data_IF_468886976363
#
_entry.id   IF_468886976363
#
_cell.length_a   1.000
_cell.length_b   1.000
_cell.length_c   1.000
_cell.angle_alpha   90.00
_cell.angle_beta   90.00
_cell.angle_gamma   90.00
#
_symmetry.space_group_name_H-M   'P 1'
#
loop_
_entity.id
_entity.type
_entity.pdbx_description
1 polymer ?
#
# COMPACT_ATOMS: atom_id res chain seq x y z
N UNK A 1 13.84 3.40 17.81
CA UNK A 1 12.55 2.47 17.61
C UNK A 1 11.63 3.26 16.53
N UNK A 2 11.98 3.40 15.22
CA UNK A 2 11.32 4.24 14.10
C UNK A 2 9.92 3.15 13.76
N UNK A 3 8.92 3.74 14.47
CA UNK A 3 7.77 3.11 13.99
C UNK A 3 7.72 2.75 12.72
N UNK A 4 7.68 2.16 12.00
CA UNK A 4 6.47 1.43 11.08
C UNK A 4 5.71 2.78 10.18
N UNK A 5 6.11 3.83 9.90
CA UNK A 5 4.86 4.29 9.31
C UNK A 5 4.62 4.08 7.91
N UNK A 6 4.78 2.93 7.00
CA UNK A 6 4.00 2.10 6.15
C UNK A 6 2.14 2.27 6.95
N UNK A 7 2.03 3.52 6.74
CA UNK A 7 0.85 4.03 7.42
C UNK A 7 -0.26 3.03 7.06
N UNK A 8 -1.53 3.33 7.92
CA UNK A 8 -2.55 2.73 8.55
C UNK A 8 -3.27 3.23 7.15
N UNK A 9 -3.29 1.85 6.14
CA UNK A 9 -4.03 1.85 4.49
C UNK A 9 -5.52 1.56 5.36
N UNK A 10 -6.34 2.04 4.00
CA UNK A 10 -7.96 1.87 4.55
C UNK A 10 -7.95 1.53 2.68
N UNK A 11 -8.97 0.44 3.03
CA UNK A 11 -9.55 0.03 1.46
C UNK A 11 -10.34 1.17 0.56
N UNK A 12 -9.78 0.99 -0.57
CA UNK A 12 -10.10 2.18 -1.52
C UNK A 12 -11.60 1.71 -2.06
N UNK A 13 -12.51 0.90 -1.80
CA UNK A 13 -13.41 0.44 -2.24
C UNK A 13 -14.81 1.29 -1.75
N UNK A 14 -15.50 1.57 -2.66
CA UNK A 14 -16.62 2.76 -1.97
C UNK A 14 -17.44 2.06 -1.09
N UNK A 15 -17.61 2.40 -0.13
CA UNK A 15 -18.57 1.98 1.55
C UNK A 15 -17.53 1.12 2.06
N UNK A 16 -16.15 0.87 2.11
CA UNK A 16 -15.44 0.19 2.43
C UNK A 16 -14.31 1.24 3.44
N UNK A 17 -14.18 1.06 4.70
CA UNK A 17 -13.51 1.51 5.34
C UNK A 17 -12.57 0.98 6.15
N UNK A 18 -12.12 -0.67 5.64
CA UNK A 18 -11.73 -1.81 7.03
C UNK A 18 -10.25 -1.13 6.55
N UNK A 19 -9.73 -1.41 7.32
CA UNK A 19 -7.62 -0.96 7.29
C UNK A 19 -7.15 -2.49 6.43
N UNK A 20 -6.44 -2.03 6.21
CA UNK A 20 -5.33 -2.92 5.30
C UNK A 20 -4.79 -3.72 6.03
N UNK A 21 -4.15 -4.80 5.98
CA UNK A 21 -3.29 -5.57 6.41
C UNK A 21 -1.73 -5.50 6.12
N UNK A 22 -1.10 -6.48 5.93
CA UNK A 22 -0.17 -6.53 4.96
C UNK A 22 -0.22 -6.87 3.77
N UNK A 23 0.61 -6.13 2.93
CA UNK A 23 0.41 -6.34 1.00
C UNK A 23 1.05 -8.37 0.97
N UNK A 24 -0.35 -8.85 -0.12
CA UNK A 24 0.19 -9.48 -0.87
C UNK A 24 1.51 -9.65 -1.76
N UNK A 25 1.26 -8.91 -2.10
CA UNK A 25 2.20 -7.97 -3.15
C UNK A 25 3.16 -6.64 -3.35
N UNK A 26 4.07 -7.11 -3.34
CA UNK A 26 5.07 -5.87 -3.16
C UNK A 26 6.30 -6.24 -4.77
N UNK A 27 6.38 -4.56 -5.42
CA UNK A 27 7.29 -4.99 -6.54
C UNK A 27 8.14 -3.26 -6.16
N UNK A 28 9.43 -3.62 -6.27
CA UNK A 28 10.65 -2.85 -5.74
C UNK A 28 11.27 -2.31 -7.31
N UNK A 29 11.53 -1.16 -8.20
CA UNK A 29 11.75 -0.73 -8.64
C UNK A 29 12.59 0.07 -8.70
N UNK A 30 13.55 0.88 -9.18
CA UNK A 30 14.63 2.32 -8.93
C UNK A 30 13.52 2.87 -8.97
N UNK A 31 12.58 3.31 -9.48
CA UNK A 31 11.28 4.66 -9.83
C UNK A 31 10.74 4.22 -8.13
N UNK A 32 11.45 3.53 -7.48
CA UNK A 32 10.34 3.48 -6.49
C UNK A 32 9.32 1.50 -6.10
N UNK A 33 8.70 1.96 -4.48
CA UNK A 33 8.41 0.65 -4.28
C UNK A 33 6.27 0.77 -4.51
N UNK A 34 5.56 -0.37 -5.09
CA UNK A 34 4.21 -0.61 -5.22
C UNK A 34 3.53 -1.85 -4.63
N UNK A 35 2.62 -1.61 -3.48
CA UNK A 35 2.45 -2.61 -2.92
C UNK A 35 1.08 -3.08 -2.99
N UNK A 36 0.52 -3.89 -3.21
CA UNK A 36 -0.55 -4.35 -3.30
C UNK A 36 -1.74 -5.18 -2.07
N UNK A 37 -2.68 -4.65 -1.54
CA UNK A 37 -3.60 -5.06 -0.38
C UNK A 37 -4.97 -5.88 -0.75
N UNK A 38 -5.13 -6.70 -0.39
CA UNK A 38 -6.51 -7.47 -0.80
C UNK A 38 -7.12 -7.27 0.38
N UNK A 39 -8.20 -7.05 0.46
CA UNK A 39 -9.44 -6.14 1.28
C UNK A 39 -10.27 -7.64 1.72
N UNK A 40 -10.79 -7.91 2.87
CA UNK A 40 -12.18 -9.43 2.84
C UNK A 40 -13.08 -8.47 2.36
N UNK A 41 -13.75 -7.47 1.58
CA UNK A 41 -14.66 -7.07 0.97
C UNK A 41 -14.76 -7.50 -0.72
N UNK A 42 -13.43 -8.20 -0.90
CA UNK A 42 -13.05 -8.22 -2.19
C UNK A 42 -12.23 -7.58 -2.79
N UNK A 43 -12.23 -5.94 -2.56
CA UNK A 43 -11.38 -5.17 -3.57
C UNK A 43 -9.78 -5.29 -2.95
N UNK A 44 -9.04 -5.00 -4.09
CA UNK A 44 -7.80 -4.86 -4.35
C UNK A 44 -7.24 -2.95 -4.25
N UNK A 45 -6.46 -2.94 -3.40
CA UNK A 45 -5.73 -1.46 -2.98
C UNK A 45 -4.44 -1.38 -3.04
N UNK A 46 -3.94 -0.41 -4.24
CA UNK A 46 -2.39 -0.34 -4.57
C UNK A 46 -1.92 0.95 -4.49
N UNK A 47 -0.81 0.60 -3.39
CA UNK A 47 -0.31 2.11 -3.03
C UNK A 47 1.03 2.21 -3.50
N UNK A 48 1.73 3.58 -4.57
CA UNK A 48 2.78 3.62 -4.60
C UNK A 48 3.72 4.55 -3.92
N UNK A 49 4.61 4.44 -3.56
CA UNK A 49 5.81 5.29 -3.26
C UNK A 49 7.00 5.11 -3.87
N UNK A 50 6.98 6.83 -4.03
CA UNK A 50 8.59 6.87 -5.08
C UNK A 50 9.54 6.99 -4.44
N UNK A 51 10.30 6.68 -5.14
CA UNK A 51 11.82 6.80 -4.50
C UNK A 51 12.49 8.32 -4.95
N UNK A 52 13.01 9.28 -4.05
CA UNK A 52 13.12 10.65 -4.51
C UNK A 52 14.29 10.46 -5.39
N UNK A 53 14.92 9.50 -5.77
CA UNK A 53 16.46 9.52 -6.83
C UNK A 53 15.57 9.71 -8.39
N UNK A 54 15.21 10.40 -8.73
CA UNK A 54 15.60 11.16 -9.60
C UNK A 54 15.18 12.58 -10.45
N UNK A 55 16.16 13.78 -9.80
CA UNK A 55 16.27 14.63 -10.25
C UNK A 55 17.26 15.11 -11.08
#
# INVERSE_FOLDING_TARGET
MIQDLCGENTCDADGCERGLTEPQLVFDTDAGRRAAYECACGAVTVTVVRSESTR
#
